data_IF_686427152321
#
_entry.id   IF_686427152321
#
_cell.length_a   1.000
_cell.length_b   1.000
_cell.length_c   1.000
_cell.angle_alpha   90.00
_cell.angle_beta   90.00
_cell.angle_gamma   90.00
#
_symmetry.space_group_name_H-M   'P 1'
#
loop_
_entity.id
_entity.type
_entity.pdbx_description
1 polymer ?
#
# COMPACT_ATOMS: atom_id res chain seq x y z
N UNK A 1 -21.97 33.12 -39.42
CA UNK A 1 -20.82 32.79 -38.46
C UNK A 1 -21.98 31.37 -37.74
N UNK A 2 -21.00 30.39 -37.46
CA UNK A 2 -20.93 29.02 -37.65
C UNK A 2 -22.64 28.60 -37.25
N UNK A 3 -23.01 27.98 -37.97
CA UNK A 3 -24.31 26.21 -37.37
C UNK A 3 -23.73 25.48 -37.24
N UNK A 4 -24.82 24.91 -36.67
CA UNK A 4 -24.70 23.81 -35.82
C UNK A 4 -24.79 22.33 -36.44
N UNK A 5 -23.68 21.27 -36.71
CA UNK A 5 -23.90 19.77 -36.95
C UNK A 5 -22.91 19.10 -36.58
N UNK A 6 -24.35 18.16 -35.51
CA UNK A 6 -23.82 16.64 -35.27
C UNK A 6 -23.22 15.63 -36.22
N UNK A 7 -22.17 14.79 -35.67
CA UNK A 7 -21.59 13.96 -36.45
C UNK A 7 -22.35 12.54 -36.11
N UNK A 8 -22.83 12.04 -37.25
CA UNK A 8 -23.76 10.43 -37.18
C UNK A 8 -22.57 9.67 -37.90
N UNK A 9 -22.18 8.40 -37.76
CA UNK A 9 -21.38 7.96 -37.84
C UNK A 9 -21.45 7.35 -39.30
N UNK A 10 -20.45 7.54 -40.53
CA UNK A 10 -20.68 6.70 -41.89
C UNK A 10 -20.82 5.19 -42.04
N UNK A 11 -22.21 4.91 -42.85
CA UNK A 11 -22.33 3.28 -43.06
C UNK A 11 -21.67 2.80 -44.22
N UNK A 12 -20.78 3.79 -44.74
CA UNK A 12 -20.17 3.39 -46.68
C UNK A 12 -18.71 3.20 -46.12
N UNK A 13 -18.20 2.35 -45.53
CA UNK A 13 -16.78 1.81 -45.18
C UNK A 13 -17.03 0.87 -45.15
N UNK A 14 -17.89 -0.35 -45.07
CA UNK A 14 -17.96 -1.47 -45.22
C UNK A 14 -18.18 -2.32 -46.38
N UNK A 15 -19.25 -1.24 -47.69
CA UNK A 15 -19.39 -1.70 -48.79
C UNK A 15 -18.37 -1.73 -49.67
N UNK A 16 -17.14 -1.16 -49.78
CA UNK A 16 -16.03 -1.17 -50.45
C UNK A 16 -14.92 -1.97 -50.22
N UNK A 17 -15.02 -3.01 -49.32
CA UNK A 17 -14.44 -4.50 -48.80
C UNK A 17 -14.82 -5.16 -49.59
N UNK A 18 -15.92 -5.98 -50.03
CA UNK A 18 -16.31 -6.69 -50.44
C UNK A 18 -16.28 -6.86 -52.17
N UNK A 19 -16.15 -5.79 -52.69
CA UNK A 19 -16.29 -5.72 -54.13
C UNK A 19 -14.55 -6.19 -54.68
N UNK A 20 -13.79 -6.10 -53.44
CA UNK A 20 -12.55 -6.52 -53.97
C UNK A 20 -12.09 -7.85 -54.19
N UNK A 21 -12.99 -8.59 -53.38
CA UNK A 21 -12.60 -10.50 -53.01
C UNK A 21 -13.23 -10.91 -54.25
N UNK A 22 -14.25 -10.40 -54.92
CA UNK A 22 -14.47 -11.33 -56.24
C UNK A 22 -14.24 -10.99 -57.47
N UNK A 23 -13.37 -10.06 -57.34
CA UNK A 23 -12.47 -9.97 -58.91
C UNK A 23 -11.17 -10.94 -58.97
N UNK A 24 -11.16 -11.62 -58.00
CA UNK A 24 -9.61 -12.27 -58.00
C UNK A 24 -10.07 -13.39 -58.25
N UNK A 25 -11.57 -14.04 -57.83
CA UNK A 25 -11.67 -15.24 -57.89
C UNK A 25 -12.15 -15.81 -59.51
N UNK A 26 -12.52 -14.73 -60.43
CA UNK A 26 -12.92 -15.50 -61.80
C UNK A 26 -11.74 -15.27 -62.65
N UNK A 27 -10.52 -15.02 -62.59
CA UNK A 27 -9.66 -14.78 -63.45
C UNK A 27 -8.90 -16.46 -63.15
N UNK A 28 -9.13 -17.04 -62.35
CA UNK A 28 -8.19 -18.53 -62.13
C UNK A 28 -8.97 -19.03 -62.60
N UNK A 29 -10.35 -19.25 -63.06
CA UNK A 29 -10.97 -20.45 -63.54
C UNK A 29 -11.39 -20.34 -65.63
N UNK A 30 -10.65 -19.55 -66.02
CA UNK A 30 -10.40 -19.31 -67.29
C UNK A 30 -9.84 -20.07 -68.22
N UNK A 31 -8.62 -20.60 -67.62
CA UNK A 31 -7.49 -21.49 -68.19
C UNK A 31 -6.92 -22.94 -67.91
N UNK A 32 -8.25 -23.52 -67.72
CA UNK A 32 -7.83 -25.06 -68.17
C UNK A 32 -9.19 -25.53 -68.44
N UNK A 33 -9.07 -25.53 -69.89
CA UNK A 33 -9.99 -26.23 -70.30
C UNK A 33 -9.48 -26.52 -72.59
N UNK A 34 -9.10 -27.35 -72.57
CA UNK A 34 -8.63 -27.87 -73.70
C UNK A 34 -7.72 -29.07 -74.21
N UNK A 35 -8.07 -30.29 -74.51
CA UNK A 35 -7.08 -31.37 -74.90
C UNK A 35 -6.17 -31.88 -74.25
N UNK A 36 -5.75 -33.11 -73.99
CA UNK A 36 -6.20 -34.37 -74.99
C UNK A 36 -4.93 -35.10 -74.79
N UNK A 37 -5.55 -36.54 -74.37
CA UNK A 37 -4.58 -37.97 -74.81
C UNK A 37 -2.87 -37.96 -74.66
N UNK A 38 -2.37 -38.72 -73.39
CA UNK A 38 -1.40 -40.23 -74.16
C UNK A 38 -1.34 -40.38 -72.71
N UNK A 39 -0.97 -41.88 -72.93
CA UNK A 39 -1.67 -42.68 -71.70
C UNK A 39 0.04 -43.54 -71.67
N UNK A 40 0.14 -44.01 -69.83
CA UNK A 40 1.18 -44.62 -69.28
C UNK A 40 0.86 -44.48 -68.14
N UNK A 41 1.67 -45.94 -66.76
CA UNK A 41 0.79 -46.52 -66.07
C UNK A 41 1.10 -46.37 -64.48
N UNK A 42 -0.10 -46.82 -64.01
CA UNK A 42 -0.24 -47.25 -62.67
C UNK A 42 0.89 -46.54 -61.45
N UNK A 43 0.09 -45.36 -60.55
CA UNK A 43 0.84 -44.99 -59.72
C UNK A 43 0.72 -45.08 -58.32
N UNK A 44 0.25 -46.41 -58.32
CA UNK A 44 -0.11 -46.90 -56.80
C UNK A 44 1.35 -47.29 -56.17
N UNK A 45 2.20 -46.77 -56.36
CA UNK A 45 3.71 -46.64 -55.10
C UNK A 45 3.83 -45.24 -54.73
N UNK A 46 2.67 -44.08 -55.24
CA UNK A 46 3.63 -42.95 -54.60
C UNK A 46 2.67 -42.18 -53.88
N UNK A 47 1.40 -42.57 -53.11
CA UNK A 47 0.85 -42.27 -52.31
C UNK A 47 1.34 -42.85 -50.92
N UNK A 48 2.17 -44.42 -50.49
CA UNK A 48 2.50 -44.91 -49.51
C UNK A 48 3.74 -43.99 -48.99
N UNK A 49 4.47 -43.42 -50.00
CA UNK A 49 5.90 -42.17 -49.65
C UNK A 49 5.56 -41.01 -49.40
N UNK A 50 4.15 -40.50 -48.87
CA UNK A 50 3.66 -39.24 -49.06
C UNK A 50 2.70 -39.11 -47.40
N UNK A 51 2.62 -40.46 -47.04
CA UNK A 51 1.74 -40.63 -45.81
C UNK A 51 2.86 -40.78 -44.34
N UNK A 52 4.12 -40.89 -44.84
CA UNK A 52 5.28 -41.21 -43.80
C UNK A 52 6.11 -40.09 -43.45
N UNK A 53 5.66 -38.52 -43.60
CA UNK A 53 6.38 -37.60 -43.64
C UNK A 53 5.99 -36.48 -42.47
N UNK A 54 4.97 -36.67 -42.59
CA UNK A 54 4.15 -35.53 -41.72
C UNK A 54 3.76 -35.98 -40.36
N UNK A 55 3.80 -36.78 -39.63
CA UNK A 55 3.98 -37.32 -38.38
C UNK A 55 5.37 -36.17 -37.52
N UNK A 56 5.45 -35.05 -37.76
CA UNK A 56 6.13 -33.95 -36.92
C UNK A 56 5.22 -33.85 -35.43
N UNK A 57 5.43 -35.19 -34.61
CA UNK A 57 5.46 -34.88 -33.54
C UNK A 57 6.29 -33.46 -32.62
N UNK A 58 5.14 -32.56 -32.63
CA UNK A 58 5.81 -31.29 -31.54
C UNK A 58 5.94 -32.27 -30.25
N UNK A 59 7.42 -32.62 -30.37
CA UNK A 59 8.26 -32.60 -28.89
C UNK A 59 8.41 -31.27 -28.49
N UNK A 60 7.43 -30.66 -27.86
CA UNK A 60 7.80 -30.09 -26.33
C UNK A 60 8.88 -30.94 -25.64
N UNK A 61 10.04 -30.36 -25.71
CA UNK A 61 11.44 -30.90 -25.27
C UNK A 61 11.07 -31.00 -23.90
N UNK A 62 10.77 -32.81 -23.47
CA UNK A 62 10.52 -32.98 -22.04
C UNK A 62 11.21 -32.46 -21.07
N UNK A 63 10.93 -31.17 -20.20
CA UNK A 63 12.33 -30.72 -19.95
C UNK A 63 12.91 -31.70 -19.17
N UNK A 64 14.33 -32.19 -18.66
CA UNK A 64 14.83 -32.98 -18.12
C UNK A 64 14.69 -32.71 -16.80
N UNK A 65 14.21 -33.88 -15.92
CA UNK A 65 14.00 -33.45 -14.31
C UNK A 65 15.29 -32.90 -13.88
N UNK A 66 16.64 -32.82 -14.19
CA UNK A 66 17.20 -31.80 -13.68
C UNK A 66 17.19 -30.31 -13.81
N UNK A 67 16.37 -30.23 -14.86
CA UNK A 67 16.14 -28.37 -15.35
C UNK A 67 15.11 -28.22 -14.88
N UNK A 68 13.74 -28.67 -14.72
CA UNK A 68 13.03 -28.36 -13.79
C UNK A 68 13.49 -28.14 -12.29
N UNK A 69 14.43 -29.08 -11.72
CA UNK A 69 14.21 -28.58 -10.39
C UNK A 69 15.29 -27.62 -10.21
N UNK A 70 16.32 -27.41 -11.01
CA UNK A 70 17.24 -25.66 -11.00
C UNK A 70 16.34 -24.96 -10.82
N UNK A 71 15.24 -24.64 -12.04
CA UNK A 71 13.89 -23.61 -12.55
C UNK A 71 13.35 -23.42 -10.66
N UNK A 72 12.93 -24.90 -10.34
CA UNK A 72 12.54 -24.95 -8.88
C UNK A 72 13.04 -23.92 -7.90
N UNK A 73 14.46 -24.41 -7.85
CA UNK A 73 15.07 -23.43 -6.21
C UNK A 73 15.12 -22.24 -6.97
N UNK A 74 15.40 -21.51 -8.01
CA UNK A 74 16.35 -20.21 -8.47
C UNK A 74 14.88 -19.35 -8.21
N UNK A 75 13.51 -20.03 -8.97
CA UNK A 75 12.30 -19.67 -8.30
C UNK A 75 12.13 -19.35 -6.66
N UNK A 76 12.40 -20.47 -5.86
CA UNK A 76 12.16 -20.08 -4.32
C UNK A 76 13.26 -19.78 -3.71
N UNK A 77 14.08 -18.79 -4.32
CA UNK A 77 15.33 -18.38 -4.02
C UNK A 77 15.06 -17.18 -4.31
N UNK A 78 14.25 -16.56 -5.46
CA UNK A 78 13.40 -15.12 -6.08
C UNK A 78 13.06 -14.92 -4.48
N UNK A 79 11.67 -15.74 -5.09
CA UNK A 79 10.87 -15.47 -4.10
C UNK A 79 10.99 -15.64 -2.26
N UNK A 80 11.70 -15.91 -1.86
CA UNK A 80 12.24 -15.93 -0.68
C UNK A 80 12.90 -14.61 -0.53
N UNK A 81 14.04 -13.84 -1.55
CA UNK A 81 14.69 -12.62 -1.72
C UNK A 81 13.17 -11.68 -0.90
N UNK A 82 12.70 -11.82 -2.38
CA UNK A 82 11.74 -10.75 -2.08
C UNK A 82 10.52 -10.65 -0.73
N UNK A 83 9.77 -12.26 -0.25
CA UNK A 83 9.18 -12.07 0.40
C UNK A 83 10.15 -11.69 1.97
N UNK A 84 11.14 -12.38 2.06
CA UNK A 84 12.17 -11.86 3.57
C UNK A 84 12.83 -10.55 3.58
N UNK A 85 12.69 -9.69 1.94
CA UNK A 85 12.85 -8.13 1.70
C UNK A 85 11.74 -7.27 2.66
N UNK A 86 10.34 -7.44 2.13
CA UNK A 86 8.97 -7.14 2.23
C UNK A 86 8.79 -7.43 3.99
N UNK A 87 8.60 -9.01 4.54
CA UNK A 87 9.34 -8.82 5.96
C UNK A 87 9.81 -8.25 6.69
N UNK A 88 11.50 -8.31 6.55
CA UNK A 88 12.14 -7.16 6.75
C UNK A 88 11.90 -5.48 7.22
N UNK A 89 11.60 -4.94 6.14
CA UNK A 89 10.81 -3.96 6.29
C UNK A 89 9.92 -3.55 7.23
N UNK A 90 8.79 -4.66 7.20
CA UNK A 90 7.60 -4.74 7.71
C UNK A 90 7.71 -4.96 9.03
N UNK A 91 8.57 -5.52 9.85
CA UNK A 91 8.68 -6.26 11.15
C UNK A 91 8.98 -5.15 12.39
N UNK A 92 10.19 -3.69 11.63
CA UNK A 92 10.00 -2.88 12.40
C UNK A 92 8.87 -1.56 12.91
N UNK A 93 7.73 -2.06 11.82
CA UNK A 93 6.52 -1.31 11.98
C UNK A 93 5.65 -2.12 13.23
N UNK A 94 5.90 -3.04 13.63
CA UNK A 94 5.54 -3.65 14.71
C UNK A 94 5.99 -3.34 16.00
N UNK A 95 7.31 -2.60 15.81
CA UNK A 95 8.03 -2.50 17.38
C UNK A 95 7.43 -0.88 17.28
N UNK A 96 7.46 -0.07 16.28
CA UNK A 96 6.67 1.11 16.20
C UNK A 96 5.46 1.19 16.97
N UNK A 97 4.76 0.29 16.42
CA UNK A 97 2.85 0.05 16.61
C UNK A 97 3.12 -0.05 18.20
N UNK A 98 4.39 -0.50 18.88
CA UNK A 98 3.79 -0.93 20.27
C UNK A 98 3.20 0.42 21.26
N UNK A 99 2.24 0.29 22.23
CA UNK A 99 1.48 1.43 22.96
C UNK A 99 2.83 2.35 23.60
N UNK A 100 3.92 0.90 24.28
CA UNK A 100 4.88 1.55 24.94
C UNK A 100 6.20 2.53 23.98
N UNK A 101 6.37 2.09 23.23
CA UNK A 101 6.74 3.05 22.39
C UNK A 101 6.50 3.94 21.56
N UNK A 102 5.32 4.30 21.38
CA UNK A 102 4.69 5.41 21.19
C UNK A 102 4.66 6.73 22.39
N UNK A 103 4.10 5.85 23.55
CA UNK A 103 4.27 6.93 24.53
C UNK A 103 5.92 7.55 25.06
N UNK A 104 6.51 6.82 25.11
CA UNK A 104 8.11 6.86 25.02
C UNK A 104 8.47 8.17 24.29
N UNK A 105 8.53 7.87 22.91
CA UNK A 105 8.71 8.43 21.76
C UNK A 105 7.61 10.15 21.95
N UNK A 106 6.50 10.23 22.65
CA UNK A 106 5.91 11.27 22.42
C UNK A 106 6.21 12.10 23.21
N UNK A 107 6.10 11.47 24.53
CA UNK A 107 7.16 12.25 25.89
C UNK A 107 8.32 12.85 25.40
N UNK A 108 9.31 12.69 24.98
CA UNK A 108 10.29 12.62 24.37
C UNK A 108 10.55 13.62 23.40
N UNK A 109 9.50 13.49 22.47
CA UNK A 109 9.61 14.58 21.41
C UNK A 109 9.13 15.93 21.98
N UNK A 110 7.62 15.80 22.90
CA UNK A 110 6.90 16.43 22.99
C UNK A 110 7.72 17.44 24.26
N UNK A 111 8.67 17.02 25.01
CA UNK A 111 9.78 17.43 25.65
C UNK A 111 10.70 18.71 24.92
N UNK A 112 11.48 18.02 23.68
CA UNK A 112 11.94 18.80 22.64
C UNK A 112 11.21 19.72 22.36
N UNK A 113 10.28 19.75 22.18
CA UNK A 113 9.07 20.72 21.36
C UNK A 113 9.06 21.62 22.41
N UNK A 114 8.69 21.18 23.43
CA UNK A 114 8.52 21.93 24.73
C UNK A 114 9.70 23.23 25.29
N UNK A 115 11.15 22.25 25.13
CA UNK A 115 11.96 23.12 25.17
C UNK A 115 12.82 24.42 23.95
N UNK A 116 11.74 23.93 23.02
CA UNK A 116 11.81 25.14 22.15
C UNK A 116 10.72 26.04 22.65
N UNK A 117 9.52 25.65 22.51
CA UNK A 117 8.77 26.83 22.78
C UNK A 117 8.32 27.18 24.60
N UNK A 118 9.22 26.79 25.52
CA UNK A 118 9.79 27.48 26.63
C UNK A 118 10.05 29.28 26.76
N UNK A 119 10.27 29.47 25.26
CA UNK A 119 10.88 31.11 24.91
C UNK A 119 9.35 31.44 24.58
N UNK A 120 8.94 30.78 24.09
CA UNK A 120 6.56 31.57 23.53
C UNK A 120 5.87 31.30 24.61
N UNK A 121 5.82 30.80 25.81
CA UNK A 121 4.80 30.54 26.56
C UNK A 121 3.67 30.71 26.42
N UNK A 122 3.31 29.47 25.46
CA UNK A 122 1.92 29.86 24.91
C UNK A 122 1.40 28.20 24.73
N UNK A 123 1.78 27.12 25.43
CA UNK A 123 1.34 26.10 25.52
C UNK A 123 -0.47 26.02 26.28
N UNK A 124 -1.19 25.57 25.16
CA UNK A 124 -2.44 25.01 25.55
C UNK A 124 -2.39 23.78 26.57
N UNK A 125 -2.37 22.26 25.94
CA UNK A 125 -1.98 21.41 26.92
C UNK A 125 -0.48 21.05 27.41
N UNK A 126 -1.15 20.52 29.05
CA UNK A 126 0.33 20.04 29.56
C UNK A 126 0.96 18.48 28.41
N UNK A 127 2.22 18.73 29.09
CA UNK A 127 2.89 17.21 28.27
C UNK A 127 2.72 15.91 28.99
N UNK A 128 1.58 16.01 29.84
CA UNK A 128 0.62 14.72 30.09
C UNK A 128 -0.44 14.50 29.53
N UNK A 129 -1.04 15.66 28.72
CA UNK A 129 -2.54 15.84 28.16
C UNK A 129 -1.78 15.00 26.85
N UNK A 130 -0.58 16.27 26.41
CA UNK A 130 -0.56 15.38 24.66
C UNK A 130 -0.03 13.58 24.73
N UNK A 131 0.68 13.74 25.72
CA UNK A 131 1.27 12.03 25.69
C UNK A 131 0.33 10.73 25.68
N UNK A 132 -0.35 11.45 26.40
CA UNK A 132 -2.37 10.67 26.52
C UNK A 132 -2.68 10.48 25.35
N UNK A 133 -3.19 11.78 24.76
CA UNK A 133 -4.01 12.22 23.66
C UNK A 133 -2.86 11.12 22.56
N UNK A 134 -1.58 11.17 22.53
CA UNK A 134 -1.19 10.58 21.49
C UNK A 134 -1.38 8.79 21.53
N UNK A 135 -0.81 8.26 22.93
CA UNK A 135 -1.56 7.43 23.08
C UNK A 135 -2.80 6.55 22.75
N UNK A 136 -4.02 7.68 22.90
CA UNK A 136 -5.25 7.10 22.28
C UNK A 136 -5.42 7.13 20.71
N UNK A 137 -4.70 8.38 20.16
CA UNK A 137 -4.78 8.44 19.23
C UNK A 137 -3.87 7.31 17.97
N UNK A 138 -2.90 6.59 18.58
CA UNK A 138 -2.21 5.64 18.09
C UNK A 138 -3.54 4.37 18.40
N UNK A 139 -3.66 4.06 19.82
CA UNK A 139 -4.99 2.91 19.72
C UNK A 139 -5.91 3.11 18.80
N UNK A 140 -6.28 4.25 18.35
CA UNK A 140 -7.64 4.41 17.16
C UNK A 140 -6.65 4.23 15.79
N UNK A 141 -5.32 4.37 15.50
CA UNK A 141 -4.74 4.05 14.26
C UNK A 141 -4.27 2.75 14.02
N UNK A 142 -3.72 1.95 15.13
CA UNK A 142 -3.06 0.85 15.08
C UNK A 142 -3.48 -0.13 16.23
N UNK A 143 -4.36 0.07 16.74
CA UNK A 143 -4.99 -0.84 18.14
C UNK A 143 -6.55 -1.01 17.98
N UNK A 144 -7.24 -0.71 18.81
CA UNK A 144 -8.65 -1.16 19.02
C UNK A 144 -9.76 -0.44 17.99
N UNK A 145 -9.10 0.93 17.66
CA UNK A 145 -9.41 1.61 16.42
C UNK A 145 -11.28 1.86 17.25
N UNK A 146 -11.26 2.23 18.56
CA UNK A 146 -12.36 2.92 19.17
C UNK A 146 -12.81 4.46 19.14
N UNK A 147 -13.86 4.83 18.35
CA UNK A 147 -14.03 6.40 18.38
C UNK A 147 -14.49 6.70 19.65
N UNK A 148 -14.93 5.93 20.08
CA UNK A 148 -15.67 6.69 21.17
C UNK A 148 -14.66 6.64 22.47
N UNK A 149 -13.63 5.47 22.33
CA UNK A 149 -12.65 6.12 22.91
C UNK A 149 -12.01 7.00 23.18
N UNK A 150 -11.42 7.44 22.17
CA UNK A 150 -10.95 8.57 20.82
C UNK A 150 -11.40 9.84 21.47
N UNK A 151 -12.45 9.79 21.71
CA UNK A 151 -13.51 11.29 21.90
C UNK A 151 -14.14 11.62 23.12
N UNK A 152 -13.77 10.05 23.56
CA UNK A 152 -14.10 10.96 25.30
C UNK A 152 -12.25 11.02 25.79
N UNK A 153 -11.19 10.98 25.39
CA UNK A 153 -9.93 11.29 25.82
C UNK A 153 -10.04 12.75 25.47
N UNK A 154 -10.46 13.02 24.01
CA UNK A 154 -10.76 14.72 23.51
C UNK A 154 -11.39 15.53 24.74
N UNK A 155 -13.17 14.31 25.48
CA UNK A 155 -13.52 15.60 26.10
C UNK A 155 -12.80 15.74 27.86
N UNK A 156 -12.10 14.96 27.68
CA UNK A 156 -10.85 14.95 29.18
C UNK A 156 -9.89 16.06 29.24
N UNK A 157 -9.45 15.81 28.19
CA UNK A 157 -8.45 16.60 27.98
C UNK A 157 -8.61 18.33 27.79
N UNK A 158 -9.72 18.10 27.31
CA UNK A 158 -10.22 19.45 27.25
C UNK A 158 -11.50 20.34 28.25
N UNK A 159 -11.88 19.28 28.96
CA UNK A 159 -12.33 19.23 30.63
C UNK A 159 -11.09 19.42 31.69
N UNK A 160 -10.20 19.12 31.71
CA UNK A 160 -9.36 19.66 32.40
C UNK A 160 -8.30 20.94 32.18
N UNK A 161 -8.51 21.55 31.19
CA UNK A 161 -8.19 23.13 30.65
C UNK A 161 -9.33 23.95 31.45
N UNK A 162 -10.40 24.29 32.17
CA UNK A 162 -11.09 24.98 32.84
C UNK A 162 -11.27 26.08 32.68
N UNK A 163 -11.14 26.80 31.18
CA UNK A 163 -11.23 27.95 30.25
C UNK A 163 -12.69 28.23 29.75
N UNK A 164 -13.73 28.60 30.21
CA UNK A 164 -14.72 29.19 29.54
C UNK A 164 -15.88 28.29 28.18
N UNK A 165 -14.84 27.16 28.10
CA UNK A 165 -15.31 26.45 27.23
C UNK A 165 -16.51 25.63 27.01
N UNK A 166 -16.89 25.59 28.41
CA UNK A 166 -18.21 25.26 29.13
C UNK A 166 -19.93 25.33 28.48
N UNK A 167 -19.83 26.78 28.11
CA UNK A 167 -20.95 26.95 27.41
C UNK A 167 -21.15 26.51 26.30
N UNK A 168 -20.27 27.04 25.45
CA UNK A 168 -20.26 26.70 23.33
C UNK A 168 -19.90 25.22 23.73
N UNK A 169 -19.40 24.38 24.13
CA UNK A 169 -18.79 22.56 23.93
C UNK A 169 -20.18 22.23 24.84
N UNK A 170 -21.14 22.79 25.46
CA UNK A 170 -22.11 21.82 26.52
C UNK A 170 -23.21 22.23 25.14
N UNK A 171 -23.18 23.41 24.48
CA UNK A 171 -23.86 23.90 23.47
C UNK A 171 -24.05 22.51 22.27
N UNK A 172 -22.69 22.93 21.72
CA UNK A 172 -21.90 21.77 20.89
C UNK A 172 -22.11 20.30 21.46
N UNK A 173 -22.06 19.76 22.38
CA UNK A 173 -22.35 18.58 22.94
C UNK A 173 -23.60 18.63 23.03
N UNK A 174 -24.40 19.52 23.70
CA UNK A 174 -25.98 19.27 23.45
C UNK A 174 -26.58 18.98 21.97
N UNK A 175 -26.30 19.85 21.30
CA UNK A 175 -26.41 19.79 19.95
C UNK A 175 -26.15 18.71 19.61
N UNK A 176 -24.53 17.94 19.36
CA UNK A 176 -24.04 16.57 18.86
C UNK A 176 -24.73 15.43 19.45
N UNK A 177 -24.94 15.70 20.92
CA UNK A 177 -25.75 14.33 21.61
C UNK A 177 -26.97 14.17 21.36
N UNK A 178 -27.94 15.18 21.74
CA UNK A 178 -29.59 15.13 20.94
C UNK A 178 -29.17 15.41 19.42
N UNK A 179 -28.37 15.78 18.41
CA UNK A 179 -28.39 15.25 17.41
C UNK A 179 -28.28 13.75 16.92
N UNK A 180 -27.47 12.84 17.89
CA UNK A 180 -27.37 11.94 17.80
C UNK A 180 -28.74 11.08 18.11
N UNK A 181 -29.44 11.14 18.90
CA UNK A 181 -30.70 10.93 19.50
C UNK A 181 -31.68 11.51 18.92
N UNK A 182 -31.81 12.46 18.43
CA UNK A 182 -32.36 13.02 17.61
C UNK A 182 -32.48 12.41 16.14
N UNK A 183 -31.40 12.73 15.66
CA UNK A 183 -31.33 12.13 13.82
C UNK A 183 -31.22 10.40 14.04
N UNK A 184 -30.99 9.54 15.59
CA UNK A 184 -31.63 8.58 15.98
C UNK A 184 -32.95 8.24 16.05
N UNK A 185 -33.85 9.15 16.02
CA UNK A 185 -35.13 9.53 15.67
C UNK A 185 -35.73 9.79 14.77
N UNK A 186 -35.06 10.71 13.81
CA UNK A 186 -35.46 11.19 12.52
C UNK A 186 -34.59 10.26 11.51
N UNK A 187 -33.80 9.27 11.62
CA UNK A 187 -33.48 8.17 11.08
C UNK A 187 -34.68 7.17 11.07
N UNK A 188 -35.50 7.14 11.92
CA UNK A 188 -36.21 6.23 12.43
C UNK A 188 -37.36 6.75 11.40
N UNK A 189 -37.82 7.85 11.35
CA UNK A 189 -38.84 8.44 10.88
C UNK A 189 -38.94 9.25 9.47
N UNK A 190 -37.44 9.24 9.19
CA UNK A 190 -37.18 9.98 7.93
C UNK A 190 -36.41 8.75 6.76
N UNK A 191 -36.68 7.66 6.89
CA UNK A 191 -36.23 6.30 5.99
C UNK A 191 -37.04 6.24 4.53
N UNK A 192 -37.45 7.76 4.28
CA UNK A 192 -38.37 7.96 3.43
C UNK A 192 -37.71 9.08 2.27
N UNK A 193 -36.75 10.07 2.34
CA UNK A 193 -37.05 10.90 1.64
C UNK A 193 -35.45 11.88 1.87
N UNK A 194 -34.47 11.57 2.18
CA UNK A 194 -33.05 12.86 2.29
C UNK A 194 -31.67 12.51 2.72
N UNK A 195 -31.69 11.19 1.70
CA UNK A 195 -29.93 11.00 1.83
C UNK A 195 -29.18 11.12 0.31
N UNK A 196 -28.53 12.84 0.61
CA UNK A 196 -27.98 13.67 -0.08
C UNK A 196 -27.54 14.73 0.02
N UNK A 197 -26.41 15.63 0.36
CA UNK A 197 -26.06 17.01 0.00
C UNK A 197 -26.12 17.86 1.01
N UNK A 198 -25.71 19.09 1.60
CA UNK A 198 -25.98 20.37 1.56
C UNK A 198 -25.38 20.46 3.22
N UNK A 199 -25.43 20.21 4.30
CA UNK A 199 -24.73 20.66 5.36
C UNK A 199 -23.40 20.73 5.75
N UNK A 200 -22.41 21.28 4.99
CA UNK A 200 -20.96 20.74 5.44
C UNK A 200 -20.26 21.51 4.68
N UNK A 201 -20.42 22.93 4.03
CA UNK A 201 -19.40 24.06 3.23
C UNK A 201 -19.43 25.46 3.85
N UNK A 202 -20.17 25.71 4.38
CA UNK A 202 -20.09 26.99 4.81
C UNK A 202 -19.95 26.94 6.42
N UNK A 203 -18.45 26.92 6.72
CA UNK A 203 -18.20 27.63 8.37
C UNK A 203 -16.73 28.44 8.07
N UNK A 204 -16.59 29.59 8.97
CA UNK A 204 -15.49 30.28 8.43
C UNK A 204 -14.06 29.68 8.65
N UNK A 205 -13.18 30.35 8.29
CA UNK A 205 -12.28 29.83 7.99
C UNK A 205 -11.26 29.90 9.64
N UNK A 206 -11.75 30.65 10.55
CA UNK A 206 -11.63 30.84 11.78
C UNK A 206 -12.13 30.12 12.89
N UNK A 207 -13.36 29.31 12.53
CA UNK A 207 -13.94 28.42 12.94
C UNK A 207 -13.34 27.23 12.93
N UNK A 208 -13.04 26.69 11.84
CA UNK A 208 -12.32 25.59 11.80
C UNK A 208 -11.04 25.86 11.95
N UNK A 209 -10.22 27.07 12.33
CA UNK A 209 -8.98 26.73 12.87
C UNK A 209 -8.83 26.65 14.25
N UNK A 210 -10.23 27.60 14.90
CA UNK A 210 -10.55 27.33 16.63
C UNK A 210 -10.76 26.04 16.54
N UNK A 211 -11.54 25.19 15.81
CA UNK A 211 -12.17 23.71 16.14
C UNK A 211 -10.98 22.51 16.32
N UNK A 212 -9.67 22.69 15.24
CA UNK A 212 -8.44 22.17 15.05
C UNK A 212 -8.22 21.93 16.34
N UNK A 213 -7.62 23.00 17.06
CA UNK A 213 -6.79 23.21 18.09
C UNK A 213 -6.97 22.16 18.92
N UNK A 214 -7.94 21.99 18.97
CA UNK A 214 -9.40 21.55 20.28
C UNK A 214 -9.80 20.20 20.63
N UNK A 215 -10.04 20.05 18.96
CA UNK A 215 -10.55 18.96 18.72
C UNK A 215 -10.37 18.22 17.47
N UNK A 216 -10.28 16.94 17.48
CA UNK A 216 -10.15 16.27 16.53
C UNK A 216 -11.11 16.34 15.58
N UNK A 217 -10.75 16.85 14.59
CA UNK A 217 -12.15 17.25 13.28
C UNK A 217 -12.39 15.89 12.41
N UNK A 218 -13.38 16.35 12.00
CA UNK A 218 -13.48 14.99 10.50
C UNK A 218 -12.96 14.87 9.70
N UNK A 219 -11.97 15.93 9.41
CA UNK A 219 -10.92 15.43 8.30
C UNK A 219 -9.68 15.03 8.76
N UNK A 220 -9.48 14.83 10.18
CA UNK A 220 -8.75 14.47 10.91
C UNK A 220 -8.64 12.68 11.39
N UNK A 221 -9.93 12.09 11.73
CA UNK A 221 -10.69 11.37 11.91
C UNK A 221 -10.78 10.51 10.25
N UNK A 222 -11.54 11.23 9.65
CA UNK A 222 -11.23 10.29 8.27
C UNK A 222 -9.93 9.82 7.89
N UNK A 223 -8.77 11.08 8.34
CA UNK A 223 -7.63 10.10 7.65
C UNK A 223 -7.20 9.11 8.69
N UNK A 224 -7.07 9.39 10.12
CA UNK A 224 -6.89 8.40 10.84
C UNK A 224 -7.40 6.73 10.64
N UNK A 225 -8.66 6.91 10.00
CA UNK A 225 -9.77 5.77 9.48
C UNK A 225 -8.62 5.10 8.31
N UNK A 226 -8.10 5.82 7.35
CA UNK A 226 -6.89 5.57 6.40
C UNK A 226 -5.83 5.15 7.22
N UNK A 227 -5.62 5.53 7.89
CA UNK A 227 -4.29 5.11 8.51
C UNK A 227 -4.38 4.01 9.02
N UNK A 228 -5.80 2.99 9.88
CA UNK A 228 -6.13 2.22 10.30
C UNK A 228 -6.12 1.17 8.98
N UNK A 229 -6.80 1.54 8.27
CA UNK A 229 -6.82 0.79 7.24
C UNK A 229 -5.66 0.23 6.41
N UNK A 230 -4.55 1.12 6.23
CA UNK A 230 -3.44 0.55 5.96
C UNK A 230 -2.58 0.13 6.76
N UNK A 231 -2.76 0.49 8.26
CA UNK A 231 -2.32 -0.42 9.19
C UNK A 231 -2.78 -1.91 9.06
N UNK A 232 -3.85 -2.38 9.25
CA UNK A 232 -4.57 -3.38 8.66
C UNK A 232 -3.60 -4.00 7.37
N UNK A 233 -4.04 -3.51 6.87
CA UNK A 233 -3.07 -4.15 5.18
C UNK A 233 -1.73 -4.77 5.63
N UNK A 234 -0.57 -3.22 6.35
CA UNK A 234 0.57 -3.39 6.69
C UNK A 234 0.74 -4.77 7.33
N UNK A 235 0.05 -4.84 8.41
CA UNK A 235 0.21 -6.23 9.44
C UNK A 235 0.25 -7.38 8.66
N UNK A 236 -1.41 -7.73 7.69
CA UNK A 236 -1.62 -8.77 6.82
C UNK A 236 -0.10 -9.07 6.02
N UNK A 237 0.13 -8.35 5.18
CA UNK A 237 1.41 -8.70 4.40
C UNK A 237 2.66 -8.86 5.52
N UNK A 238 2.86 -8.27 6.16
CA UNK A 238 4.24 -8.64 6.87
C UNK A 238 3.99 -9.99 7.47
N UNK A 239 2.71 -10.56 8.12
CA UNK A 239 2.24 -12.27 8.61
C UNK A 239 2.42 -13.06 7.36
N UNK A 240 1.96 -12.84 5.77
CA UNK A 240 2.08 -13.22 5.38
C UNK A 240 3.28 -13.41 4.49
N UNK A 241 4.35 -12.37 4.73
CA UNK A 241 5.29 -12.41 4.04
C UNK A 241 6.56 -13.30 4.83
N UNK A 242 5.79 -13.39 6.47
CA UNK A 242 6.68 -14.06 7.34
C UNK A 242 6.73 -15.92 7.06
N UNK A 243 4.89 -16.00 7.25
CA UNK A 243 4.78 -17.07 6.57
C UNK A 243 5.50 -17.91 5.23
N UNK A 244 5.21 -17.21 4.54
CA UNK A 244 5.83 -17.23 2.83
C UNK A 244 7.79 -17.83 3.03
N UNK A 245 8.16 -16.68 3.72
CA UNK A 245 9.36 -17.06 4.12
C UNK A 245 9.58 -17.78 5.10
N UNK A 246 9.19 -18.54 5.93
CA UNK A 246 9.45 -19.48 6.78
C UNK A 246 8.98 -21.08 6.09
N UNK A 247 8.14 -20.78 5.27
CA UNK A 247 8.03 -21.66 3.96
C UNK A 247 8.79 -22.06 3.41
N UNK A 248 9.16 -21.33 2.42
CA UNK A 248 10.98 -21.30 1.76
C UNK A 248 11.92 -21.77 2.25
N UNK A 249 11.94 -21.03 3.44
CA UNK A 249 13.44 -21.74 4.11
C UNK A 249 13.40 -22.80 4.20
N UNK A 250 12.28 -23.46 5.43
CA UNK A 250 12.49 -24.74 5.33
C UNK A 250 12.24 -25.32 4.10
N UNK A 251 11.91 -25.50 3.11
CA UNK A 251 11.78 -25.62 1.85
C UNK A 251 13.22 -26.17 1.39
N UNK A 252 14.15 -25.38 1.69
CA UNK A 252 15.45 -25.11 0.94
C UNK A 252 16.57 -26.05 1.66
N UNK A 253 15.64 -25.67 3.02
CA UNK A 253 17.50 -26.60 4.16
C UNK A 253 16.63 -27.87 4.21
N UNK A 254 15.29 -28.36 4.24
CA UNK A 254 14.53 -30.03 4.07
C UNK A 254 15.68 -30.55 2.59
N UNK A 255 15.57 -29.63 1.29
CA UNK A 255 15.82 -30.13 0.05
C UNK A 255 17.77 -30.27 0.38
N UNK A 256 18.41 -29.32 1.28
CA UNK A 256 19.47 -29.37 1.52
C UNK A 256 20.16 -28.19 0.22
N UNK A 257 19.61 -27.44 -0.01
CA UNK A 257 20.02 -26.70 -0.58
C UNK A 257 20.39 -25.09 0.00
N UNK A 258 21.18 -25.14 0.76
CA UNK A 258 21.78 -24.06 1.45
C UNK A 258 22.62 -22.77 0.56
N UNK A 259 22.94 -23.07 -0.25
CA UNK A 259 23.86 -22.14 -1.01
C UNK A 259 22.32 -21.23 -1.77
N UNK A 260 21.54 -21.43 -2.17
CA UNK A 260 20.44 -21.07 -2.04
C UNK A 260 19.69 -19.92 -1.50
N UNK A 261 19.67 -20.90 -0.05
CA UNK A 261 19.12 -20.53 1.36
C UNK A 261 19.86 -19.26 1.48
N UNK A 262 21.32 -19.56 1.34
CA UNK A 262 22.06 -18.55 1.73
C UNK A 262 22.44 -17.14 0.91
N UNK A 263 22.06 -17.61 -0.47
CA UNK A 263 21.93 -16.20 -1.40
C UNK A 263 20.52 -15.47 -1.06
N UNK A 264 19.56 -16.81 -0.91
CA UNK A 264 18.30 -15.89 -0.65
C UNK A 264 17.92 -14.62 0.45
N UNK A 265 18.81 -14.90 1.68
CA UNK A 265 19.23 -14.09 3.25
C UNK A 265 20.42 -12.80 2.74
N UNK A 266 21.29 -13.17 1.97
CA UNK A 266 22.22 -11.98 1.46
C UNK A 266 21.30 -11.18 0.66
N UNK A 267 20.88 -11.51 -0.65
CA UNK A 267 19.90 -10.43 -0.98
C UNK A 267 19.23 -9.95 -0.34
N UNK A 268 17.98 -10.20 -0.19
CA UNK A 268 17.27 -9.60 1.22
C UNK A 268 17.56 -8.67 2.14
N UNK A 269 19.09 -8.97 2.52
CA UNK A 269 19.56 -8.11 3.89
C UNK A 269 20.56 -6.77 2.98
N UNK A 270 21.09 -7.28 2.00
CA UNK A 270 21.28 -6.35 1.17
C UNK A 270 20.15 -5.14 0.60
N UNK A 271 19.24 -6.13 -0.29
CA UNK A 271 18.66 -4.76 -0.70
C UNK A 271 17.31 -4.54 0.64
N UNK A 272 17.26 -5.00 1.23
CA UNK A 272 16.23 -4.06 2.89
C UNK A 272 17.45 -3.18 3.10
N UNK A 273 19.04 -3.57 3.22
CA UNK A 273 20.08 -2.32 3.59
C UNK A 273 19.72 -0.80 2.68
N UNK A 274 19.93 -1.53 1.34
CA UNK A 274 19.87 0.05 0.49
C UNK A 274 18.94 0.58 0.40
N UNK A 275 17.87 0.27 0.59
CA UNK A 275 16.19 0.75 0.76
C UNK A 275 15.73 1.47 1.76
N UNK A 276 16.59 1.23 2.82
CA UNK A 276 16.91 1.53 4.10
C UNK A 276 17.86 2.82 4.17
N UNK A 277 18.82 2.95 3.67
CA UNK A 277 20.25 3.65 3.08
C UNK A 277 19.66 5.23 2.20
N UNK A 278 18.76 4.76 1.02
CA UNK A 278 17.79 5.85 0.37
C UNK A 278 17.19 6.46 1.35
N UNK A 279 16.11 6.16 1.64
CA UNK A 279 14.93 6.29 2.90
C UNK A 279 15.87 7.12 3.77
N UNK A 280 16.95 6.89 4.39
CA UNK A 280 17.48 7.97 5.47
C UNK A 280 17.75 8.95 4.67
N UNK A 281 18.57 8.65 3.69
CA UNK A 281 19.87 10.20 3.00
C UNK A 281 18.27 11.09 2.64
N UNK A 282 17.22 10.72 1.89
CA UNK A 282 16.17 11.31 1.68
C UNK A 282 15.58 12.14 2.63
N UNK A 283 15.22 12.02 4.11
CA UNK A 283 14.68 11.99 5.48
C UNK A 283 15.84 13.51 5.81
N UNK A 284 17.19 13.02 5.61
CA UNK A 284 18.10 13.45 5.93
C UNK A 284 18.03 15.33 5.50
N UNK A 285 18.30 14.89 4.25
CA UNK A 285 18.08 15.83 3.13
C UNK A 285 17.14 17.21 3.48
N UNK A 286 15.72 16.47 3.30
CA UNK A 286 14.62 17.32 3.51
C UNK A 286 12.95 16.87 4.11
N UNK A 287 13.28 16.63 5.46
CA UNK A 287 12.33 16.10 6.03
C UNK A 287 10.81 16.31 5.66
N UNK A 288 10.56 17.43 5.52
CA UNK A 288 9.18 17.90 5.61
C UNK A 288 8.64 17.40 3.99
N UNK A 289 9.56 17.28 3.02
CA UNK A 289 9.40 16.98 1.67
C UNK A 289 9.23 15.51 1.47
N UNK A 290 10.43 14.77 2.42
CA UNK A 290 10.31 13.50 2.50
C UNK A 290 8.51 13.20 2.60
N UNK A 291 8.42 13.65 4.23
CA UNK A 291 6.97 13.22 4.64
C UNK A 291 6.06 13.48 3.82
N UNK A 292 5.93 14.93 3.16
CA UNK A 292 5.22 14.94 2.13
C UNK A 292 4.65 13.89 1.38
N UNK A 293 5.77 13.68 0.92
CA UNK A 293 5.96 12.26 -0.66
C UNK A 293 5.55 11.03 0.19
N UNK A 294 5.65 10.80 1.34
CA UNK A 294 5.15 10.13 1.48
C UNK A 294 4.20 9.26 1.53
N UNK A 295 3.77 10.61 2.22
CA UNK A 295 1.70 10.95 2.41
C UNK A 295 1.32 10.92 1.12
N UNK A 296 1.69 11.82 0.13
CA UNK A 296 0.85 11.73 -0.91
C UNK A 296 0.67 10.19 -1.98
N UNK A 297 1.64 9.54 -1.34
CA UNK A 297 1.79 8.20 -1.98
C UNK A 297 1.07 7.03 -1.35
N UNK A 298 0.60 7.47 -0.22
CA UNK A 298 -0.33 6.24 1.08
C UNK A 298 -1.38 6.74 0.79
N UNK A 299 -1.96 8.34 0.51
CA UNK A 299 -2.84 8.61 0.86
C UNK A 299 -3.70 9.88 -0.58
N UNK A 300 -3.35 9.60 -1.10
CA UNK A 300 -3.45 9.77 -2.63
C UNK A 300 -4.93 10.77 -2.53
N UNK A 301 -5.88 10.62 -1.84
CA UNK A 301 -7.20 11.16 -1.40
C UNK A 301 -6.90 13.11 -0.74
N UNK A 302 -5.67 13.24 -0.72
CA UNK A 302 -5.28 14.50 0.08
C UNK A 302 -5.63 14.75 1.70
N UNK A 303 -6.24 13.82 2.14
CA UNK A 303 -7.01 14.35 3.17
C UNK A 303 -5.98 14.31 4.76
N UNK A 304 -4.66 14.44 4.66
CA UNK A 304 -3.46 13.71 5.68
C UNK A 304 -2.78 15.45 6.16
N UNK A 305 -3.14 16.43 5.43
CA UNK A 305 -2.43 17.72 5.95
C UNK A 305 -3.09 18.35 7.34
N UNK A 306 -2.85 19.08 8.03
CA UNK A 306 -3.48 19.87 9.39
C UNK A 306 -2.48 20.73 9.51
N UNK A 307 -2.84 21.83 10.21
CA UNK A 307 -2.24 23.27 10.91
C UNK A 307 -1.54 22.30 12.06
N UNK A 308 -0.64 23.08 11.80
CA UNK A 308 0.48 22.64 12.67
C UNK A 308 0.26 22.56 14.34
N UNK A 309 -0.79 23.83 14.28
CA UNK A 309 -1.12 23.64 16.20
C UNK A 309 -2.60 23.15 16.10
N UNK A 310 -2.54 22.17 15.55
CA UNK A 310 -3.80 21.36 15.69
C UNK A 310 -3.52 20.31 17.15
N UNK A 311 -4.73 19.94 17.45
CA UNK A 311 -4.36 18.78 18.41
C UNK A 311 -3.77 17.66 18.51
N UNK A 312 -3.66 16.81 16.67
CA UNK A 312 -3.30 16.22 15.98
C UNK A 312 -1.94 16.35 16.19
N UNK A 313 -1.43 17.33 15.88
CA UNK A 313 0.31 17.86 15.14
C UNK A 313 0.48 18.29 16.46
N UNK A 314 0.13 18.82 17.55
CA UNK A 314 0.59 18.78 18.91
C UNK A 314 0.90 17.52 19.87
N UNK A 315 -0.24 16.41 19.64
CA UNK A 315 0.08 15.53 20.31
C UNK A 315 1.33 14.15 19.55
N UNK A 316 0.96 14.59 18.34
CA UNK A 316 1.98 14.12 17.38
C UNK A 316 2.95 14.37 16.50
N UNK A 317 4.05 15.64 17.10
CA UNK A 317 4.83 16.05 16.10
C UNK A 317 5.87 15.80 15.71
N UNK A 318 6.37 16.59 14.28
CA UNK A 318 6.93 16.10 13.62
C UNK A 318 8.59 15.00 14.06
N UNK A 319 8.93 15.98 15.09
CA UNK A 319 10.24 15.16 16.55
C UNK A 319 9.53 13.80 16.40
N UNK A 320 8.31 13.65 16.82
CA UNK A 320 8.04 12.05 17.11
C UNK A 320 7.90 11.05 15.89
N UNK A 321 7.57 11.91 15.02
CA UNK A 321 7.72 11.15 13.30
C UNK A 321 8.87 10.19 12.85
N UNK A 322 9.86 11.42 12.99
CA UNK A 322 11.36 11.70 13.13
C UNK A 322 11.95 10.09 13.95
N UNK A 323 11.50 10.07 15.54
CA UNK A 323 12.18 9.01 16.56
C UNK A 323 11.70 7.52 16.09
N UNK A 324 10.32 7.60 15.59
CA UNK A 324 9.49 6.17 14.60
C UNK A 324 10.25 6.08 13.64
N UNK A 325 10.38 6.81 12.71
CA UNK A 325 11.57 5.93 11.77
C UNK A 325 12.94 5.79 11.98
N UNK A 326 13.50 6.53 13.34
CA UNK A 326 14.35 6.19 13.55
C UNK A 326 14.67 4.32 14.02
N UNK A 327 13.98 4.38 15.34
CA UNK A 327 13.18 2.92 15.54
C UNK A 327 12.85 1.53 14.31
N UNK A 328 11.96 2.59 13.30
CA UNK A 328 11.97 1.33 12.42
C UNK A 328 13.10 1.01 11.27
N UNK A 329 14.14 2.19 11.43
CA UNK A 329 15.15 2.01 10.58
C UNK A 329 16.24 1.32 11.24
N UNK A 330 16.90 1.25 12.41
CA UNK A 330 17.74 0.81 13.19
C UNK A 330 16.84 -0.68 13.44
N UNK A 331 15.55 -1.09 13.73
CA UNK A 331 15.07 -2.59 13.89
C UNK A 331 15.05 -3.40 12.57
N UNK A 332 14.71 -2.46 11.40
CA UNK A 332 14.79 -3.37 10.54
C UNK A 332 16.00 -3.44 9.58
N UNK A 333 17.40 -2.39 10.03
CA UNK A 333 18.51 -2.64 9.75
C UNK A 333 19.28 -3.77 10.20
N UNK A 334 19.12 -4.02 11.50
CA UNK A 334 19.83 -4.87 12.04
C UNK A 334 18.93 -6.39 11.77
N UNK A 335 18.15 -6.29 11.33
CA UNK A 335 17.12 -7.42 10.71
C UNK A 335 18.11 -7.97 9.85
N UNK A 336 17.99 -7.34 8.61
CA UNK A 336 18.75 -7.64 7.54
C UNK A 336 20.27 -7.49 8.13
N UNK A 337 20.93 -7.40 8.54
CA UNK A 337 21.89 -7.02 9.02
C UNK A 337 22.52 -8.81 9.05
N UNK A 338 21.78 -9.38 10.20
CA UNK A 338 21.75 -10.68 10.96
C UNK A 338 21.52 -11.55 10.09
N UNK A 339 20.41 -11.11 9.00
CA UNK A 339 20.27 -12.44 7.75
C UNK A 339 21.11 -12.03 6.71
N UNK A 340 22.33 -11.26 6.18
CA UNK A 340 22.87 -10.55 5.72
C UNK A 340 24.27 -12.18 5.83
N UNK A 341 24.63 -11.72 6.98
CA UNK A 341 25.98 -12.45 8.32
C UNK A 341 25.39 -14.07 7.84
N UNK A 342 24.20 -14.59 8.14
CA UNK A 342 23.74 -15.94 7.98
C UNK A 342 23.67 -15.81 6.52
N UNK A 343 23.71 -15.38 5.66
CA UNK A 343 23.47 -16.03 4.12
C UNK A 343 24.77 -16.08 3.80
N UNK A 344 25.89 -15.15 4.52
CA UNK A 344 27.58 -15.14 3.92
C UNK A 344 27.95 -16.46 4.55
N UNK A 345 27.50 -16.84 5.77
CA UNK A 345 28.03 -17.73 6.56
C UNK A 345 27.52 -19.33 5.47
N UNK A 346 26.37 -19.25 5.73
CA UNK A 346 25.87 -20.33 4.44
C UNK A 346 26.67 -20.43 2.78
N UNK A 347 26.84 -19.52 2.42
CA UNK A 347 27.69 -19.49 1.31
C UNK A 347 28.76 -19.97 0.91
N UNK A 348 29.32 -19.59 2.51
CA UNK A 348 31.05 -19.68 2.78
C UNK A 348 31.07 -21.40 2.86
N UNK A 349 30.22 -21.76 3.86
CA UNK A 349 30.81 -23.53 3.91
C UNK A 349 31.02 -24.46 2.55
N UNK A 350 30.44 -24.19 1.79
CA UNK A 350 30.13 -25.18 0.48
C UNK A 350 31.73 -24.70 0.03
N UNK A 351 31.91 -23.33 0.02
CA UNK A 351 33.54 -23.33 -0.97
C UNK A 351 34.32 -24.06 -0.40
N UNK A 352 34.21 -25.07 1.05
CA UNK A 352 35.16 -25.84 2.00
C UNK A 352 35.30 -27.19 1.78
N UNK A 353 33.99 -27.33 0.96
CA UNK A 353 33.54 -29.12 1.27
C UNK A 353 34.03 -29.55 -0.63
#
# INVERSE_FOLDING_TARGET
MADDQRMQPDERAEERTEERVEQVTEQVAEHTNGHGTERFPDSTQQTERATEKTEHTSKFPASHPKTARIYLFKTAHILLSISLCIFLLTCGLFVCMNPHVTRACSRASIEKVAAKDAIQHNRMFTQYELVYMAGELRDYSFGAHNKKRLLYAQLKINAAQGRNINAKVRSALADTYNTHKAIKSMIKHANASFRKHTIMQQAPATITKFDERFFITQAALTHLDDVYALGVIARNVSIASAVVSLALVALLFFMNQRVYLGRALKHAGIVTLVLLACGILASLFNFTDFFTQFHEVLFPQGNWSFSADSLLISALPEAFWQKLALIWGTTSALSAIVCFLLGFALTRRRKQL
#
